data_IF_019062125422
#
_entry.id   IF_019062125422
#
_cell.length_a   1.000
_cell.length_b   1.000
_cell.length_c   1.000
_cell.angle_alpha   90.00
_cell.angle_beta   90.00
_cell.angle_gamma   90.00
#
_symmetry.space_group_name_H-M   'P 1'
#
loop_
_entity.id
_entity.type
_entity.pdbx_description
1 polymer ?
#
# COMPACT_ATOMS: atom_id res chain seq x y z
N UNK A 1 42.84 -4.10 -55.00
CA UNK A 1 42.54 -5.08 -54.22
C UNK A 1 42.25 -4.20 -53.02
N UNK A 2 41.84 -3.84 -52.30
CA UNK A 2 41.59 -3.24 -51.33
C UNK A 2 40.71 -3.72 -50.08
N UNK A 3 41.83 -4.60 -48.92
CA UNK A 3 41.71 -5.31 -48.12
C UNK A 3 40.92 -4.74 -47.11
N UNK A 4 39.92 -5.48 -46.57
CA UNK A 4 39.02 -5.69 -45.42
C UNK A 4 39.65 -5.60 -44.52
N UNK A 5 40.05 -4.94 -43.27
CA UNK A 5 40.31 -5.01 -42.21
C UNK A 5 39.23 -5.38 -40.96
N UNK A 6 39.34 -7.09 -40.97
CA UNK A 6 37.75 -7.05 -39.35
C UNK A 6 38.64 -6.46 -38.30
N UNK A 7 38.01 -5.98 -37.63
CA UNK A 7 37.97 -5.55 -36.25
C UNK A 7 37.44 -6.15 -35.45
N UNK A 8 37.79 -7.01 -34.35
CA UNK A 8 36.74 -7.77 -33.46
C UNK A 8 36.82 -6.87 -31.91
N UNK A 9 35.72 -6.57 -31.85
CA UNK A 9 35.01 -5.99 -30.63
C UNK A 9 35.15 -6.86 -29.25
N UNK A 10 35.92 -7.50 -28.34
CA UNK A 10 35.77 -7.98 -27.05
C UNK A 10 35.02 -7.01 -26.09
N UNK A 11 33.82 -7.59 -25.54
CA UNK A 11 32.74 -7.31 -25.13
C UNK A 11 33.63 -7.86 -23.46
N UNK A 12 34.27 -7.02 -23.04
CA UNK A 12 34.26 -7.48 -21.12
C UNK A 12 33.14 -7.20 -20.84
N UNK A 13 31.85 -7.87 -20.41
CA UNK A 13 30.59 -8.67 -19.95
C UNK A 13 31.32 -8.16 -17.93
N UNK A 14 31.23 -6.72 -17.72
CA UNK A 14 31.49 -6.43 -16.68
C UNK A 14 30.14 -7.06 -15.59
N UNK A 15 30.50 -8.10 -15.07
CA UNK A 15 29.57 -8.61 -14.01
C UNK A 15 28.99 -7.76 -13.62
N UNK A 16 27.26 -7.85 -13.67
CA UNK A 16 26.41 -7.01 -13.15
C UNK A 16 26.69 -6.84 -11.55
N UNK A 17 26.35 -5.54 -11.67
CA UNK A 17 27.01 -5.06 -9.86
C UNK A 17 26.23 -5.93 -9.12
N UNK A 18 26.50 -6.51 -8.00
CA UNK A 18 26.11 -7.58 -7.08
C UNK A 18 25.28 -6.38 -6.54
N UNK A 19 24.02 -6.61 -6.86
CA UNK A 19 21.93 -5.90 -6.34
C UNK A 19 22.32 -6.14 -5.21
N UNK A 20 21.93 -4.73 -4.49
CA UNK A 20 21.61 -5.37 -3.03
C UNK A 20 20.59 -5.77 -2.97
N UNK A 21 20.17 -7.44 -1.96
CA UNK A 21 19.14 -7.71 -1.69
C UNK A 21 18.39 -7.31 -0.91
N UNK A 22 18.98 -6.04 -0.52
CA UNK A 22 17.78 -5.44 0.77
C UNK A 22 17.14 -4.05 0.03
N UNK A 23 15.73 -4.23 0.70
CA UNK A 23 14.85 -3.15 0.13
C UNK A 23 15.66 -1.49 0.50
N UNK A 24 15.39 -0.55 -0.22
CA UNK A 24 15.57 0.43 0.21
C UNK A 24 14.77 0.84 1.57
N UNK A 25 15.27 1.76 2.34
CA UNK A 25 14.32 2.32 3.16
C UNK A 25 13.42 3.70 3.04
N UNK A 26 12.43 4.03 3.05
CA UNK A 26 11.49 5.37 2.41
C UNK A 26 11.94 5.95 3.40
N UNK A 27 12.03 7.14 3.13
CA UNK A 27 12.21 8.51 4.25
C UNK A 27 10.81 8.99 3.74
N UNK A 28 10.51 10.16 4.70
CA UNK A 28 9.69 11.24 4.83
C UNK A 28 9.35 12.12 3.54
N UNK A 29 8.43 12.48 2.68
CA UNK A 29 8.78 13.33 1.90
C UNK A 29 8.11 12.05 0.25
N UNK A 30 8.56 13.23 -0.77
CA UNK A 30 8.21 12.41 -2.29
C UNK A 30 9.16 11.61 -2.72
N UNK A 31 9.05 9.88 -3.16
CA UNK A 31 9.84 9.76 -3.78
C UNK A 31 9.41 9.24 -5.01
N UNK A 32 10.10 9.49 -6.31
CA UNK A 32 9.57 8.72 -7.38
C UNK A 32 10.02 7.53 -7.75
N UNK A 33 9.56 6.11 -7.97
CA UNK A 33 10.24 4.83 -7.73
C UNK A 33 10.30 4.17 -9.41
N UNK A 34 9.29 5.04 -9.92
CA UNK A 34 9.61 5.02 -11.75
C UNK A 34 9.48 6.25 -12.20
N UNK A 35 9.21 6.27 -13.57
CA UNK A 35 8.24 7.55 -14.44
C UNK A 35 7.06 7.63 -14.37
N UNK A 36 6.73 8.42 -14.02
CA UNK A 36 4.97 8.72 -13.33
C UNK A 36 4.35 7.54 -11.83
N UNK A 37 5.49 7.12 -11.40
CA UNK A 37 5.05 6.13 -10.04
C UNK A 37 5.45 6.89 -9.01
N UNK A 38 4.81 7.34 -7.78
CA UNK A 38 5.03 8.12 -6.98
C UNK A 38 5.27 7.61 -5.47
N UNK A 39 5.96 7.87 -4.44
CA UNK A 39 5.35 7.30 -3.07
C UNK A 39 5.42 8.66 -2.81
N UNK A 40 4.37 9.29 -1.38
CA UNK A 40 4.23 10.27 -0.77
C UNK A 40 4.37 9.50 0.99
N UNK A 41 5.34 9.48 1.42
CA UNK A 41 5.46 9.31 2.92
C UNK A 41 5.39 10.05 3.80
N UNK A 42 4.39 10.40 4.76
CA UNK A 42 4.25 11.94 5.72
C UNK A 42 4.16 10.88 7.05
N UNK A 43 4.94 11.24 8.28
CA UNK A 43 5.80 10.51 9.67
C UNK A 43 4.62 11.76 10.44
N UNK A 44 3.44 10.87 11.27
CA UNK A 44 3.06 11.15 12.29
C UNK A 44 2.11 12.43 11.80
N UNK A 45 1.50 12.32 11.20
CA UNK A 45 0.61 13.01 10.06
C UNK A 45 -0.74 13.61 10.86
N UNK A 46 -0.91 13.06 12.02
CA UNK A 46 -2.13 13.19 12.98
C UNK A 46 -1.55 14.24 14.57
N UNK A 47 -2.19 15.09 15.41
CA UNK A 47 -1.17 15.24 16.23
C UNK A 47 -2.12 14.35 17.83
N UNK A 48 -1.73 14.89 18.60
CA UNK A 48 -2.74 14.24 19.59
C UNK A 48 -3.58 15.38 20.03
N UNK A 49 -4.86 15.14 20.70
CA UNK A 49 -5.54 13.47 20.60
C UNK A 49 -5.51 12.81 19.98
N UNK A 50 -5.49 13.20 18.32
CA UNK A 50 -6.98 12.76 17.09
C UNK A 50 -5.90 10.95 17.01
N UNK A 51 -4.55 10.67 17.21
CA UNK A 51 -3.87 9.54 16.98
C UNK A 51 -4.51 8.48 18.10
N UNK A 52 -4.72 8.89 19.74
CA UNK A 52 -5.62 8.21 20.22
C UNK A 52 -7.09 8.04 20.11
N UNK A 53 -7.79 9.34 19.71
CA UNK A 53 -9.00 9.16 19.32
C UNK A 53 -9.18 7.64 18.25
N UNK A 54 -8.35 8.12 17.11
CA UNK A 54 -8.47 7.14 15.94
C UNK A 54 -8.43 5.65 16.01
N UNK A 55 -6.99 5.63 17.10
CA UNK A 55 -6.85 4.49 17.98
C UNK A 55 -7.50 3.46 18.06
N UNK A 56 -8.36 4.42 19.24
CA UNK A 56 -9.86 3.87 20.30
C UNK A 56 -10.45 3.93 19.43
N UNK A 57 -10.98 4.34 18.56
CA UNK A 57 -11.98 4.43 17.46
C UNK A 57 -12.12 2.55 17.06
N UNK A 58 -11.19 2.36 16.05
CA UNK A 58 -10.75 1.20 15.51
C UNK A 58 -10.68 0.03 16.09
N UNK A 59 -10.20 0.33 17.29
CA UNK A 59 -10.63 -0.84 18.40
C UNK A 59 -11.58 -1.18 18.90
N UNK A 60 -12.20 -0.44 19.05
CA UNK A 60 -13.28 -0.68 20.12
C UNK A 60 -14.96 -0.09 19.17
N UNK A 61 -14.64 0.11 17.81
CA UNK A 61 -16.26 0.56 17.29
C UNK A 61 -16.31 -0.01 15.88
N UNK A 62 -14.75 -0.51 15.25
CA UNK A 62 -15.30 -1.49 14.42
C UNK A 62 -15.20 -2.88 14.14
N UNK A 63 -16.42 -3.35 13.09
CA UNK A 63 -16.93 -4.97 13.48
C UNK A 63 -15.81 -5.71 12.56
N UNK A 64 -14.99 -6.23 13.15
CA UNK A 64 -13.29 -6.82 12.53
C UNK A 64 -14.09 -7.99 12.79
N UNK A 65 -13.79 -8.34 11.31
CA UNK A 65 -13.85 -10.13 10.88
C UNK A 65 -12.68 -11.30 10.50
N UNK A 66 -12.33 -11.96 10.86
CA UNK A 66 -11.41 -13.08 10.03
C UNK A 66 -12.10 -13.64 9.27
N UNK A 67 -11.79 -13.52 8.23
CA UNK A 67 -12.13 -13.75 6.49
C UNK A 67 -11.69 -14.98 6.04
N UNK A 68 -12.15 -16.14 4.95
CA UNK A 68 -11.76 -16.87 4.38
C UNK A 68 -11.09 -16.48 2.68
N UNK A 69 -10.32 -16.61 2.42
CA UNK A 69 -9.90 -16.49 1.07
C UNK A 69 -9.26 -17.51 0.42
N UNK A 70 -9.51 -17.69 -1.19
CA UNK A 70 -8.53 -18.84 -2.01
C UNK A 70 -7.32 -18.16 -2.42
N UNK A 71 -6.99 -19.03 -1.77
CA UNK A 71 -5.23 -19.07 -2.49
C UNK A 71 -4.30 -19.91 -3.37
N UNK A 72 -4.32 -20.30 -4.57
CA UNK A 72 -3.63 -21.00 -5.13
C UNK A 72 -4.91 -22.77 -5.00
N UNK A 73 -5.98 -22.10 -4.97
CA UNK A 73 -7.46 -22.72 -5.07
C UNK A 73 -7.77 -23.34 -3.90
N UNK A 74 -6.86 -23.01 -2.53
CA UNK A 74 -7.23 -23.66 -1.46
C UNK A 74 -7.64 -22.66 -0.73
N UNK A 75 -8.90 -23.23 0.17
CA UNK A 75 -9.35 -22.11 1.04
C UNK A 75 -8.74 -22.05 2.78
N UNK A 76 -8.03 -20.60 2.81
CA UNK A 76 -7.47 -20.55 4.40
C UNK A 76 -8.15 -18.88 4.49
N UNK A 77 -7.97 -19.01 6.00
CA UNK A 77 -7.78 -18.41 6.74
C UNK A 77 -7.37 -17.07 6.38
N UNK A 78 -7.21 -15.68 6.15
CA UNK A 78 -6.65 -14.51 6.90
C UNK A 78 -6.05 -14.86 7.87
N UNK A 79 -4.62 -14.30 7.93
CA UNK A 79 -3.85 -14.15 8.96
C UNK A 79 -3.75 -12.90 9.28
N UNK A 80 -5.22 -12.47 9.96
CA UNK A 80 -6.03 -10.79 9.55
C UNK A 80 -6.98 -10.48 10.13
N UNK A 81 -7.70 -10.04 10.94
CA UNK A 81 -9.08 -9.23 10.96
C UNK A 81 -9.07 -8.20 9.67
N UNK A 82 -10.32 -8.35 9.03
CA UNK A 82 -10.58 -7.05 7.99
C UNK A 82 -12.59 -6.53 8.59
N UNK A 83 -12.48 -5.16 7.76
CA UNK A 83 -13.13 -4.76 8.03
C UNK A 83 -13.57 -3.59 6.31
N UNK A 84 -14.64 -3.32 6.32
CA UNK A 84 -14.63 -2.28 4.95
C UNK A 84 -15.38 -1.54 4.75
N UNK A 85 -15.03 -0.49 4.58
CA UNK A 85 -15.99 1.42 4.66
C UNK A 85 -15.95 1.31 3.17
N UNK A 86 -17.14 2.12 2.72
CA UNK A 86 -17.48 2.60 1.39
C UNK A 86 -18.19 3.50 1.43
N UNK A 87 -18.58 4.46 0.78
CA UNK A 87 -19.76 5.99 0.22
C UNK A 87 -20.71 4.56 -0.90
N UNK A 88 -21.82 5.15 -0.80
CA UNK A 88 -22.98 4.33 -1.74
C UNK A 88 -22.56 2.89 -1.43
N UNK A 89 -22.68 2.17 -0.52
CA UNK A 89 -22.50 0.70 -0.68
C UNK A 89 -21.62 -0.11 -1.72
N UNK A 90 -20.60 0.89 -2.23
CA UNK A 90 -19.45 0.29 -3.36
C UNK A 90 -18.99 -0.87 -2.43
N UNK A 91 -19.15 -2.21 -3.12
CA UNK A 91 -18.97 -3.53 -2.86
C UNK A 91 -17.49 -3.89 -3.01
N UNK A 92 -16.65 -4.07 -2.33
CA UNK A 92 -15.41 -4.73 -2.72
C UNK A 92 -15.36 -6.47 -2.55
N UNK A 93 -14.65 -7.02 -3.35
CA UNK A 93 -14.36 -8.24 -3.88
C UNK A 93 -13.03 -8.61 -3.93
N UNK A 94 -12.50 -9.35 -2.96
CA UNK A 94 -11.12 -9.93 -2.68
C UNK A 94 -11.13 -11.31 -2.29
N UNK A 95 -10.57 -11.69 -3.30
CA UNK A 95 -9.92 -13.72 -3.61
C UNK A 95 -11.29 -14.22 -3.13
N UNK A 96 -12.47 -13.75 -4.17
CA UNK A 96 -13.70 -14.32 -4.50
C UNK A 96 -14.49 -14.28 -2.77
N UNK A 97 -14.06 -13.30 -1.89
CA UNK A 97 -14.64 -13.35 -0.51
C UNK A 97 -15.15 -11.77 -0.88
N UNK A 98 -16.61 -11.23 -0.61
CA UNK A 98 -17.41 -10.46 -0.59
C UNK A 98 -17.79 -9.81 1.01
N UNK A 99 -17.59 -8.43 1.14
CA UNK A 99 -17.15 -7.99 2.59
C UNK A 99 -18.48 -6.77 2.23
N UNK A 100 -19.09 -7.18 3.30
CA UNK A 100 -20.12 -5.62 3.20
C UNK A 100 -20.06 -4.76 3.69
N UNK A 101 -19.85 -3.18 3.13
CA UNK A 101 -18.99 -2.15 3.22
C UNK A 101 -19.96 -1.75 4.50
N UNK A 102 -19.33 -0.98 5.48
CA UNK A 102 -19.68 -0.16 6.52
C UNK A 102 -19.84 1.09 6.19
N UNK A 103 -20.69 1.97 6.70
CA UNK A 103 -20.40 3.57 6.27
C UNK A 103 -19.46 3.98 6.92
N UNK A 104 -18.59 5.37 5.96
CA UNK A 104 -17.58 6.27 6.69
C UNK A 104 -18.38 6.94 7.71
N UNK A 105 -17.77 6.38 9.10
CA UNK A 105 -17.80 6.90 10.46
C UNK A 105 -17.33 8.62 9.97
N UNK A 106 -17.98 9.35 11.21
CA UNK A 106 -17.17 10.64 11.39
C UNK A 106 -15.77 11.09 11.92
N UNK A 107 -15.86 9.94 12.61
CA UNK A 107 -14.53 9.93 13.25
C UNK A 107 -13.14 9.78 12.36
N UNK A 108 -13.87 8.90 11.21
CA UNK A 108 -12.67 8.94 10.40
C UNK A 108 -11.92 10.43 9.17
N UNK A 109 -13.42 11.28 9.66
CA UNK A 109 -13.38 11.99 8.31
C UNK A 109 -12.25 12.74 8.18
N UNK A 110 -11.51 13.55 9.08
CA UNK A 110 -10.20 13.96 9.37
C UNK A 110 -9.18 13.06 8.67
N UNK A 111 -9.38 11.75 8.86
CA UNK A 111 -8.36 10.71 7.70
C UNK A 111 -8.50 11.23 6.02
N UNK A 112 -9.78 11.27 5.56
CA UNK A 112 -9.74 10.94 4.31
C UNK A 112 -9.53 12.47 3.58
N UNK A 113 -10.02 13.73 4.89
CA UNK A 113 -9.33 15.20 4.32
C UNK A 113 -7.56 15.15 4.40
N UNK A 114 -6.98 14.51 5.11
CA UNK A 114 -5.92 14.40 5.23
C UNK A 114 -5.08 13.87 4.21
N UNK A 115 -5.44 12.61 3.78
CA UNK A 115 -4.81 11.92 2.49
C UNK A 115 -5.32 12.14 1.52
N UNK A 116 -6.73 12.95 1.19
CA UNK A 116 -6.76 13.74 -0.20
C UNK A 116 -5.61 15.06 -0.52
N UNK A 117 -5.72 15.40 0.57
CA UNK A 117 -4.87 16.62 0.73
C UNK A 117 -2.93 16.35 0.40
N UNK A 118 -2.96 15.48 0.94
CA UNK A 118 -1.75 15.16 0.33
C UNK A 118 -1.52 14.19 -1.27
N UNK A 119 -2.37 13.52 -1.04
CA UNK A 119 -3.09 13.24 -2.80
C UNK A 119 -2.91 14.50 -3.33
N UNK A 120 -2.90 16.08 -3.12
CA UNK A 120 -3.14 17.09 -3.96
C UNK A 120 -4.27 17.03 -4.81
N UNK A 121 -4.92 16.87 -4.44
CA UNK A 121 -6.52 16.56 -4.49
C UNK A 121 -7.09 17.59 -3.51
N UNK A 122 -8.44 17.80 -3.62
CA UNK A 122 -9.64 18.56 -3.33
C UNK A 122 -10.34 17.76 -2.84
N UNK A 123 -11.57 18.48 -2.36
CA UNK A 123 -13.02 17.29 -1.75
C UNK A 123 -13.47 16.36 -2.60
N UNK A 124 -13.51 16.69 -4.09
CA UNK A 124 -13.93 15.76 -5.14
C UNK A 124 -12.77 14.63 -5.71
N UNK A 125 -11.68 14.05 -5.18
CA UNK A 125 -10.23 13.61 -5.12
C UNK A 125 -10.90 12.36 -3.78
N UNK A 126 -12.06 12.59 -3.15
CA UNK A 126 -11.80 11.65 -2.07
C UNK A 126 -12.10 9.96 -2.18
N UNK A 127 -11.01 9.64 -1.55
CA UNK A 127 -11.13 8.22 -1.05
C UNK A 127 -12.17 7.43 -0.96
N UNK A 128 -12.91 6.74 -1.78
CA UNK A 128 -14.54 6.22 -1.50
C UNK A 128 -14.70 4.98 -0.97
N UNK A 129 -13.69 4.64 -0.44
CA UNK A 129 -13.42 3.22 0.36
C UNK A 129 -12.32 2.93 0.98
N UNK A 130 -12.28 1.97 1.64
CA UNK A 130 -11.38 1.65 3.05
C UNK A 130 -11.02 0.40 3.20
N UNK A 131 -10.04 -0.39 2.86
CA UNK A 131 -10.16 -2.07 3.10
C UNK A 131 -9.54 -1.55 4.93
N UNK A 132 -10.32 -1.83 5.58
CA UNK A 132 -9.04 -2.05 6.90
C UNK A 132 -8.42 -3.28 7.45
N UNK A 133 -7.56 -2.78 7.70
CA UNK A 133 -6.63 -4.42 8.56
C UNK A 133 -6.40 -4.54 9.72
N UNK A 134 -6.60 -5.26 10.41
CA UNK A 134 -5.90 -5.88 11.90
C UNK A 134 -5.45 -6.49 12.15
N UNK A 135 -4.10 -6.27 12.51
CA UNK A 135 -2.89 -7.33 12.72
C UNK A 135 -2.72 -7.45 14.28
N UNK A 136 -3.44 -8.43 14.83
CA UNK A 136 -3.60 -8.21 16.25
C UNK A 136 -1.95 -8.75 16.93
N UNK A 137 -1.16 -9.17 16.46
CA UNK A 137 0.10 -9.28 16.58
C UNK A 137 1.27 -9.78 15.48
N UNK A 138 2.52 -10.05 15.67
CA UNK A 138 3.51 -10.19 14.65
C UNK A 138 3.64 -11.17 13.58
N UNK A 139 2.56 -12.42 14.21
CA UNK A 139 2.18 -13.35 13.27
C UNK A 139 1.31 -13.20 12.27
N UNK A 140 0.75 -12.05 12.46
CA UNK A 140 -0.46 -11.52 11.45
C UNK A 140 0.26 -11.04 10.28
N UNK A 141 0.01 -10.45 9.36
CA UNK A 141 0.60 -10.73 7.94
C UNK A 141 -0.42 -10.55 6.73
N UNK A 142 -0.03 -9.86 5.69
CA UNK A 142 -0.53 -9.36 4.33
C UNK A 142 0.86 -10.21 2.99
N UNK A 143 0.07 -11.03 2.54
CA UNK A 143 1.29 -11.79 1.49
C UNK A 143 1.44 -10.35 0.24
N UNK A 144 2.33 -10.89 -0.45
CA UNK A 144 2.66 -10.28 -1.89
C UNK A 144 1.40 -10.61 -2.79
N UNK A 145 0.64 -9.21 -2.77
CA UNK A 145 -0.37 -8.90 -3.77
C UNK A 145 -0.41 -7.53 -4.56
N UNK A 146 -1.08 -7.17 -5.01
CA UNK A 146 -1.22 -5.40 -5.98
C UNK A 146 -2.63 -4.93 -6.22
N UNK A 147 -2.98 -4.22 -5.74
CA UNK A 147 -4.42 -3.44 -5.67
C UNK A 147 -4.95 -3.59 -7.05
N UNK A 148 -5.21 -4.62 -7.92
CA UNK A 148 -5.35 -4.22 -9.82
C UNK A 148 -7.03 -4.81 -9.57
N UNK A 149 -7.82 -4.91 -9.29
CA UNK A 149 -9.55 -4.97 -9.11
C UNK A 149 -9.58 -3.80 -9.87
N UNK A 150 -10.55 -4.39 -11.09
CA UNK A 150 -11.13 -3.77 -11.68
C UNK A 150 -11.87 -2.53 -11.20
N UNK A 151 -12.38 -2.75 -10.39
CA UNK A 151 -12.98 -1.20 -9.37
C UNK A 151 -12.19 -0.29 -9.00
N UNK A 152 -10.59 -0.33 -9.14
CA UNK A 152 -9.90 0.59 -8.95
C UNK A 152 -9.91 1.50 -9.96
N UNK A 153 -9.80 1.20 -11.78
CA UNK A 153 -9.41 2.06 -12.49
C UNK A 153 -8.19 1.31 -13.31
N UNK A 154 -7.52 2.67 -14.00
CA UNK A 154 -6.46 2.13 -14.15
C UNK A 154 -5.17 2.39 -13.46
N UNK A 155 -5.19 3.39 -12.57
CA UNK A 155 -4.22 4.08 -12.00
C UNK A 155 -4.62 5.24 -10.64
N UNK A 156 -5.21 3.97 -9.68
CA UNK A 156 -5.81 4.51 -8.33
C UNK A 156 -4.35 4.92 -8.12
N UNK A 157 -4.89 5.89 -6.97
CA UNK A 157 -4.29 6.71 -5.80
C UNK A 157 -4.58 6.03 -4.74
N UNK A 158 -3.58 5.18 -4.15
CA UNK A 158 -4.01 4.58 -2.49
C UNK A 158 -3.45 5.32 -1.59
N UNK A 159 -4.21 5.25 -0.49
CA UNK A 159 -3.58 5.94 0.66
C UNK A 159 -3.04 4.69 2.00
N UNK A 160 -2.15 4.58 2.46
CA UNK A 160 -2.18 3.29 3.41
C UNK A 160 -2.21 4.24 4.74
N UNK A 161 -2.80 4.50 5.63
CA UNK A 161 -3.01 4.93 6.97
C UNK A 161 -2.66 4.18 8.42
N UNK A 162 -1.69 4.20 9.34
CA UNK A 162 -1.47 3.00 10.34
C UNK A 162 -1.42 3.76 11.45
N UNK A 163 -1.96 3.00 12.62
CA UNK A 163 -2.62 3.20 14.06
C UNK A 163 -1.55 1.89 14.68
N UNK A 164 -1.44 2.25 15.76
CA UNK A 164 -0.35 1.41 16.58
C UNK A 164 1.03 0.87 16.21
N UNK A 165 0.67 -0.53 17.23
CA UNK A 165 2.28 -0.65 16.70
C UNK A 165 3.08 -1.03 15.49
N UNK A 166 4.43 -0.23 15.40
CA UNK A 166 5.10 -0.06 13.96
C UNK A 166 5.51 -1.57 12.90
N UNK A 167 4.96 -1.42 11.67
CA UNK A 167 5.06 -2.23 11.04
C UNK A 167 6.05 -1.96 9.69
N UNK A 168 6.86 -3.23 8.93
CA UNK A 168 7.61 -2.97 8.01
C UNK A 168 6.44 -2.78 6.72
N UNK A 169 6.59 -2.10 5.88
CA UNK A 169 5.42 -2.41 4.49
C UNK A 169 6.44 -2.34 3.69
N UNK A 170 6.75 -3.40 2.73
CA UNK A 170 7.41 -3.66 1.75
C UNK A 170 7.00 -3.45 0.46
N UNK A 171 7.06 -2.52 -0.91
CA UNK A 171 6.77 -2.61 -2.00
C UNK A 171 7.29 -3.27 -3.04
N UNK A 172 7.49 -3.83 -3.80
CA UNK A 172 8.32 -4.16 -4.61
C UNK A 172 8.12 -4.00 -6.40
N UNK A 173 9.20 -3.88 -7.22
CA UNK A 173 8.24 -3.76 -8.94
C UNK A 173 7.91 -5.08 -9.29
N UNK A 174 6.91 -5.22 -9.94
CA UNK A 174 6.11 -6.66 -10.22
C UNK A 174 7.31 -6.37 -11.70
N UNK A 175 7.59 -6.01 -12.28
CA UNK A 175 8.82 -6.29 -13.72
C UNK A 175 10.24 -6.69 -13.21
N UNK A 176 10.75 -6.01 -12.19
CA UNK A 176 12.11 -6.57 -11.43
C UNK A 176 11.92 -6.80 -9.60
N UNK A 177 11.64 -7.70 -9.50
CA UNK A 177 11.21 -7.88 -8.10
C UNK A 177 12.82 -7.73 -7.07
N UNK A 178 13.74 -7.65 -8.00
CA UNK A 178 14.79 -6.97 -7.35
C UNK A 178 14.66 -5.89 -6.85
N UNK A 179 14.05 -5.16 -7.18
CA UNK A 179 13.45 -3.59 -6.94
C UNK A 179 12.73 -3.47 -5.35
N UNK A 180 13.06 -3.05 -4.64
CA UNK A 180 11.94 -3.28 -3.35
C UNK A 180 12.59 -1.72 -2.47
N UNK A 181 11.42 -1.44 -2.14
CA UNK A 181 11.09 -0.63 -0.87
C UNK A 181 10.76 -1.16 0.41
N UNK A 182 11.17 -0.36 1.30
CA UNK A 182 10.33 -0.10 2.93
C UNK A 182 10.23 0.75 3.51
N UNK A 183 8.93 1.03 3.58
CA UNK A 183 8.40 1.87 4.56
C UNK A 183 8.34 1.46 6.11
N UNK A 184 9.00 2.24 7.22
CA UNK A 184 8.26 1.76 8.23
C UNK A 184 7.11 2.00 8.79
N UNK A 185 5.98 1.81 8.67
CA UNK A 185 5.05 2.73 9.09
C UNK A 185 4.55 2.87 10.05
N UNK A 186 4.84 3.39 11.64
CA UNK A 186 4.55 3.52 12.42
C UNK A 186 3.18 4.29 13.48
N UNK A 187 2.39 4.42 14.20
CA UNK A 187 1.51 5.34 14.68
C UNK A 187 1.20 6.77 13.90
N UNK A 188 0.22 7.46 13.43
CA UNK A 188 -0.22 7.67 12.45
C UNK A 188 0.61 8.50 11.65
N UNK A 189 1.29 7.16 10.61
CA UNK A 189 1.99 7.30 9.66
C UNK A 189 1.40 7.37 7.97
N UNK A 190 1.42 8.46 6.88
CA UNK A 190 0.47 7.98 5.74
C UNK A 190 1.54 7.79 4.88
N UNK A 191 1.13 6.70 4.31
CA UNK A 191 2.02 6.53 2.78
C UNK A 191 0.99 6.28 1.54
N UNK A 192 1.20 7.62 0.22
CA UNK A 192 0.38 7.22 -0.33
C UNK A 192 1.07 6.83 -1.81
N UNK A 193 0.65 6.10 -2.69
CA UNK A 193 0.83 5.38 -3.87
C UNK A 193 0.21 6.04 -5.08
N UNK A 194 0.56 6.50 -5.69
CA UNK A 194 0.10 7.09 -6.89
C UNK A 194 0.62 6.97 -8.34
N UNK A 195 0.27 6.54 -9.39
CA UNK A 195 0.82 6.45 -10.20
C UNK A 195 0.63 4.97 -10.63
N UNK A 196 0.85 4.64 -12.73
CA UNK A 196 0.81 3.36 -12.93
C UNK A 196 -0.24 4.04 -14.41
#
# INVERSE_FOLDING_TARGET
>A
MAGYSKRKAVSELASPPVRPKVAETLHPGVTEISTGCTLIYEQSAFPDPQREEHLAFLKDKVDWRQTEITVMGRKVMQPREVAYMADNGLRYTYSRSQLTPAEFPEELQNIRERISTLAGGGADAAFNCCLLNHYRDGEDHMGWHSDNERLFGTSPTIASVSFGTRRDFVLRRNSDHAQKWKCPLGEGDILIMKGA
#
